data_IF_226435200455
#
_entry.id   IF_226435200455
#
_cell.length_a   1.000
_cell.length_b   1.000
_cell.length_c   1.000
_cell.angle_alpha   90.00
_cell.angle_beta   90.00
_cell.angle_gamma   90.00
#
_symmetry.space_group_name_H-M   'P 1'
#
loop_
_entity.id
_entity.type
_entity.pdbx_description
1 polymer ?
#
# COMPACT_ATOMS: atom_id res chain seq x y z
N UNK A 1 1.77 -13.78 -19.84
CA UNK A 1 0.96 -14.31 -18.90
C UNK A 1 1.41 -14.96 -17.72
N UNK A 2 1.63 -14.56 -16.38
CA UNK A 2 2.83 -15.06 -15.48
C UNK A 2 2.54 -16.21 -15.31
N UNK A 3 3.22 -17.13 -15.85
CA UNK A 3 3.27 -18.42 -14.84
C UNK A 3 2.98 -19.07 -13.48
N UNK A 4 1.52 -19.11 -13.23
CA UNK A 4 1.47 -19.63 -11.61
C UNK A 4 3.22 -20.27 -11.51
N UNK A 5 3.00 -20.41 -10.01
CA UNK A 5 4.18 -21.20 -9.32
C UNK A 5 3.62 -22.11 -9.26
N UNK A 6 4.11 -23.55 -9.03
CA UNK A 6 3.18 -24.65 -9.12
C UNK A 6 2.71 -24.91 -7.58
N UNK A 7 3.09 -23.95 -6.62
CA UNK A 7 2.72 -23.86 -5.19
C UNK A 7 1.30 -23.10 -5.00
N UNK A 8 1.09 -22.51 -5.99
CA UNK A 8 -0.11 -21.43 -6.07
C UNK A 8 -1.28 -22.05 -6.85
N UNK A 9 -2.62 -22.36 -5.67
CA UNK A 9 -3.87 -22.67 -6.52
C UNK A 9 -4.67 -21.41 -7.19
N UNK A 10 -4.31 -20.13 -6.31
CA UNK A 10 -5.39 -19.55 -6.88
C UNK A 10 -4.79 -18.18 -6.67
N UNK A 11 -5.18 -17.15 -7.83
CA UNK A 11 -5.07 -15.38 -7.43
C UNK A 11 -6.42 -14.91 -6.59
N UNK A 12 -6.17 -14.17 -4.88
CA UNK A 12 -7.12 -13.87 -4.26
C UNK A 12 -7.67 -12.19 -5.05
N UNK A 13 -6.24 -11.57 -5.00
CA UNK A 13 -6.18 -10.15 -5.00
C UNK A 13 -5.50 -9.88 -6.50
N UNK A 14 -5.73 -9.39 -7.61
CA UNK A 14 -4.85 -8.67 -8.87
C UNK A 14 -4.00 -7.55 -8.41
N UNK A 15 -3.19 -7.27 -9.11
CA UNK A 15 -1.85 -6.23 -8.66
C UNK A 15 -2.72 -4.62 -8.76
N UNK A 16 -4.14 -4.99 -9.63
CA UNK A 16 -5.18 -3.70 -9.89
C UNK A 16 -6.05 -3.73 -8.45
N UNK A 17 -6.19 -5.35 -8.32
CA UNK A 17 -7.22 -5.23 -6.76
C UNK A 17 -5.77 -4.03 -5.43
N UNK A 18 -5.24 -4.76 -5.49
CA UNK A 18 -4.00 -4.23 -4.34
C UNK A 18 -4.04 -2.61 -4.64
N UNK A 19 -3.29 -2.33 -5.88
CA UNK A 19 -3.36 -0.68 -6.17
C UNK A 19 -4.37 0.30 -5.68
N UNK A 20 -5.40 -0.45 -5.95
CA UNK A 20 -6.92 0.19 -6.33
C UNK A 20 -7.10 0.53 -4.45
N UNK A 21 -6.75 -0.59 -3.28
CA UNK A 21 -7.33 -0.33 -2.16
C UNK A 21 -5.75 0.36 -1.30
N UNK A 22 -4.75 0.61 -1.74
CA UNK A 22 -3.70 1.16 -1.37
C UNK A 22 -3.99 2.75 -2.02
N UNK A 23 -4.65 2.93 -3.07
CA UNK A 23 -5.31 4.19 -4.11
C UNK A 23 -5.73 4.93 -2.63
N UNK A 24 -7.00 3.90 -2.49
CA UNK A 24 -7.65 4.55 -1.58
C UNK A 24 -7.23 5.20 -0.12
N UNK A 25 -6.87 3.74 0.46
CA UNK A 25 -6.45 4.36 1.48
C UNK A 25 -5.42 5.43 1.94
N UNK A 26 -4.21 5.88 0.57
CA UNK A 26 -3.22 7.06 0.68
C UNK A 26 -4.18 8.08 0.75
N UNK A 27 -5.02 7.96 0.00
CA UNK A 27 -6.02 9.67 -0.36
C UNK A 27 -6.57 9.52 1.51
N UNK A 28 -7.23 8.89 2.09
CA UNK A 28 -7.77 8.74 3.16
C UNK A 28 -6.83 9.21 3.73
N UNK A 29 -5.59 8.48 4.21
CA UNK A 29 -5.09 9.40 5.17
C UNK A 29 -4.52 10.68 4.83
N UNK A 30 -4.10 10.59 3.64
CA UNK A 30 -3.91 12.09 3.37
C UNK A 30 -5.14 13.04 3.45
N UNK A 31 -6.18 13.11 3.57
CA UNK A 31 -7.19 13.75 3.92
C UNK A 31 -7.36 14.19 5.81
N UNK A 32 -6.91 12.35 6.38
CA UNK A 32 -7.24 12.64 7.57
C UNK A 32 -6.22 13.49 8.52
N UNK A 33 -4.52 13.57 7.67
CA UNK A 33 -4.09 14.04 8.32
C UNK A 33 -3.39 15.29 8.11
N UNK A 34 -4.05 15.33 6.83
CA UNK A 34 -3.75 17.00 6.66
C UNK A 34 -3.17 18.17 7.49
N UNK A 35 -2.67 18.78 7.10
CA UNK A 35 -1.97 19.47 8.29
C UNK A 35 -1.34 19.24 9.44
N UNK A 36 -1.33 17.41 9.45
CA UNK A 36 -0.40 17.17 10.67
C UNK A 36 0.80 16.24 10.45
N UNK A 37 1.40 16.22 11.46
CA UNK A 37 2.90 15.68 11.50
C UNK A 37 2.80 14.39 11.36
N UNK A 38 2.99 13.15 9.98
CA UNK A 38 2.56 11.85 9.44
C UNK A 38 3.64 11.12 9.99
N UNK A 39 3.27 10.06 11.18
CA UNK A 39 4.28 8.97 11.42
C UNK A 39 4.18 8.13 11.05
N UNK A 40 4.66 6.83 9.55
CA UNK A 40 4.16 5.47 9.68
C UNK A 40 5.14 4.42 10.16
N UNK A 41 4.49 3.83 10.79
CA UNK A 41 5.27 2.71 11.64
C UNK A 41 5.00 1.01 11.04
N UNK A 42 5.93 0.49 10.30
CA UNK A 42 5.73 -0.73 9.66
C UNK A 42 6.63 -2.23 10.69
N UNK A 43 5.86 -2.87 10.84
CA UNK A 43 5.80 -4.31 11.23
C UNK A 43 6.90 -4.89 10.25
N UNK A 44 8.22 -5.55 10.39
CA UNK A 44 8.90 -5.95 9.66
C UNK A 44 8.70 -7.81 9.89
N UNK A 45 8.81 -8.23 8.89
CA UNK A 45 9.55 -8.20 7.78
C UNK A 45 8.25 -8.10 6.45
N UNK A 46 7.30 -8.68 6.37
CA UNK A 46 5.81 -8.24 5.68
C UNK A 46 4.98 -7.44 5.12
N UNK A 47 5.55 -6.24 5.99
CA UNK A 47 4.72 -5.17 6.06
C UNK A 47 5.69 -4.32 5.19
N UNK A 48 6.85 -4.75 4.63
CA UNK A 48 7.53 -3.28 3.81
C UNK A 48 7.04 -3.40 2.45
N UNK A 49 6.70 -4.23 1.53
CA UNK A 49 6.28 -3.95 0.30
C UNK A 49 5.11 -3.05 0.49
N UNK A 50 3.98 -3.55 0.89
CA UNK A 50 2.68 -2.93 1.66
C UNK A 50 2.87 -1.75 1.80
N UNK A 51 3.61 -1.45 3.02
CA UNK A 51 4.19 0.14 3.42
C UNK A 51 4.61 1.17 2.24
N UNK A 52 5.65 0.44 1.27
CA UNK A 52 6.33 1.06 0.26
C UNK A 52 5.64 1.28 -1.17
N UNK A 53 4.53 0.83 -1.41
CA UNK A 53 3.35 1.06 -2.12
C UNK A 53 2.25 2.00 -1.24
N UNK A 54 1.73 2.05 -0.11
CA UNK A 54 1.22 2.82 0.49
C UNK A 54 2.12 4.19 0.63
N UNK A 55 3.14 4.39 1.03
CA UNK A 55 4.09 6.06 1.30
C UNK A 55 3.70 6.30 -0.31
N UNK A 56 3.55 5.90 -1.06
CA UNK A 56 3.95 6.48 -2.77
C UNK A 56 2.12 7.14 -3.08
N UNK A 57 1.12 7.00 -2.45
CA UNK A 57 -0.29 7.30 -2.31
C UNK A 57 -0.15 8.37 -1.24
N UNK A 58 0.34 8.24 -0.53
CA UNK A 58 -0.10 9.75 0.60
C UNK A 58 0.72 10.90 -0.05
N UNK A 59 -0.07 11.55 -0.29
CA UNK A 59 -0.04 13.20 -0.80
C UNK A 59 0.23 14.10 0.31
N UNK A 60 0.90 13.93 1.11
CA UNK A 60 1.48 15.00 2.53
C UNK A 60 2.57 15.79 2.17
N UNK A 61 2.92 16.80 2.21
CA UNK A 61 4.38 17.39 2.38
C UNK A 61 5.42 16.84 3.95
N UNK A 62 6.32 15.91 3.31
CA UNK A 62 7.22 15.16 3.92
C UNK A 62 8.46 16.37 4.39
N UNK A 63 8.58 16.34 5.89
CA UNK A 63 9.53 17.23 6.85
C UNK A 63 10.41 16.77 5.97
#
# INVERSE_FOLDING_TARGET
MASQHPDIEKVLFTQEDIDGIVSRLGEQITRDYAGKDLVLIAVLRGAVVFMGDLMRKIELPTN
#
